data_IF_818716795658
#
_entry.id   IF_818716795658
#
_cell.length_a   1.000
_cell.length_b   1.000
_cell.length_c   1.000
_cell.angle_alpha   90.00
_cell.angle_beta   90.00
_cell.angle_gamma   90.00
#
_symmetry.space_group_name_H-M   'P 1'
#
loop_
_entity.id
_entity.type
_entity.pdbx_description
1 polymer ?
#
# COMPACT_ATOMS: atom_id res chain seq x y z
N UNK A 1 14.62 36.19 75.90
CA UNK A 1 15.43 35.02 75.40
C UNK A 1 14.05 33.79 74.70
N UNK A 2 13.80 33.50 73.47
CA UNK A 2 12.81 32.38 73.20
C UNK A 2 11.80 32.94 72.26
N UNK A 3 12.23 33.11 70.44
CA UNK A 3 11.49 33.42 69.88
C UNK A 3 9.65 32.70 69.42
N UNK A 4 8.52 33.34 68.64
CA UNK A 4 7.75 32.30 67.96
C UNK A 4 7.32 33.02 67.14
N UNK A 5 7.98 32.50 66.16
CA UNK A 5 8.04 32.82 64.25
C UNK A 5 5.91 32.60 63.76
N UNK A 6 5.61 33.74 63.65
CA UNK A 6 4.44 33.58 63.23
C UNK A 6 4.74 32.86 61.08
N UNK A 7 3.92 31.83 61.08
CA UNK A 7 3.90 31.42 60.12
C UNK A 7 2.71 31.99 59.01
N UNK A 8 3.41 32.55 58.23
CA UNK A 8 2.87 33.16 57.14
C UNK A 8 2.25 31.71 56.00
N UNK A 9 0.80 31.42 55.38
CA UNK A 9 0.75 30.36 54.50
C UNK A 9 1.25 31.37 52.96
N UNK A 10 1.96 31.15 52.20
CA UNK A 10 1.90 31.02 51.07
C UNK A 10 1.61 29.81 49.78
N UNK A 11 -0.07 30.28 49.24
CA UNK A 11 -0.10 29.28 48.09
C UNK A 11 0.84 29.13 46.85
N UNK A 12 1.52 28.21 46.75
CA UNK A 12 2.16 27.51 45.98
C UNK A 12 1.04 27.85 44.31
N UNK A 13 1.62 28.42 43.80
CA UNK A 13 0.84 29.07 42.60
C UNK A 13 1.48 27.42 41.58
N UNK A 14 0.72 26.52 41.40
CA UNK A 14 1.89 25.20 40.57
C UNK A 14 1.18 25.97 38.72
N UNK A 15 2.00 26.53 38.31
CA UNK A 15 2.24 26.96 36.84
C UNK A 15 2.51 25.53 36.11
N UNK A 16 0.51 24.59 35.91
CA UNK A 16 1.07 23.04 34.95
C UNK A 16 1.08 24.13 33.65
N UNK A 17 2.49 24.16 33.19
CA UNK A 17 2.91 24.56 31.45
C UNK A 17 2.26 22.81 31.00
N UNK A 18 1.16 23.05 30.22
CA UNK A 18 0.80 21.87 29.45
C UNK A 18 1.69 21.81 28.18
N UNK A 19 2.09 20.88 28.55
CA UNK A 19 3.08 20.83 27.37
C UNK A 19 2.36 19.88 26.24
N UNK A 20 2.05 20.80 25.10
CA UNK A 20 0.60 20.11 23.97
C UNK A 20 1.75 19.05 23.72
N UNK A 21 0.69 17.88 23.40
CA UNK A 21 1.60 16.42 22.88
C UNK A 21 1.63 16.90 20.96
N UNK A 22 0.93 17.78 20.68
CA UNK A 22 0.49 18.29 18.94
C UNK A 22 1.95 18.89 18.32
N UNK A 23 2.65 19.36 18.85
CA UNK A 23 3.72 20.52 18.04
C UNK A 23 4.95 19.75 17.35
N UNK A 24 5.26 18.17 18.07
CA UNK A 24 6.82 17.84 17.26
C UNK A 24 6.15 16.47 16.01
N UNK A 25 4.99 16.44 15.90
CA UNK A 25 4.36 15.64 14.89
C UNK A 25 4.38 16.19 13.58
N UNK A 26 4.01 17.31 13.38
CA UNK A 26 3.72 18.05 12.25
C UNK A 26 4.56 18.29 11.32
N UNK A 27 5.98 18.56 11.38
CA UNK A 27 7.11 19.17 11.09
C UNK A 27 7.52 18.22 10.08
N UNK A 28 7.66 17.08 10.43
CA UNK A 28 8.00 15.99 9.65
C UNK A 28 7.47 15.53 7.85
N UNK A 29 6.24 15.67 8.31
CA UNK A 29 5.45 15.56 6.72
C UNK A 29 5.40 17.13 5.82
N UNK A 30 5.37 18.09 6.77
CA UNK A 30 5.13 19.64 5.87
C UNK A 30 6.26 19.58 4.76
N UNK A 31 7.59 19.22 5.32
CA UNK A 31 8.33 19.52 4.49
C UNK A 31 8.32 18.34 3.40
N UNK A 32 7.54 17.56 3.25
CA UNK A 32 7.71 16.66 2.03
C UNK A 32 6.41 17.30 0.93
N UNK A 33 5.70 18.04 1.70
CA UNK A 33 5.13 18.99 0.90
C UNK A 33 5.77 20.28 -0.64
N UNK A 34 5.59 20.56 -1.42
CA UNK A 34 5.98 21.46 -2.20
C UNK A 34 5.73 23.10 -1.59
N UNK A 35 6.54 23.68 -0.67
CA UNK A 35 6.23 24.56 0.03
C UNK A 35 6.13 25.85 -0.90
N UNK A 36 6.13 26.20 -2.16
CA UNK A 36 5.38 27.25 -2.90
C UNK A 36 4.82 26.99 -4.06
N UNK A 37 5.43 25.96 -4.94
CA UNK A 37 5.18 25.53 -6.55
C UNK A 37 4.91 24.01 -6.34
N UNK A 38 3.87 23.65 -7.15
CA UNK A 38 3.65 21.98 -7.75
C UNK A 38 3.87 22.47 -9.23
N UNK A 39 5.19 22.48 -9.92
CA UNK A 39 5.35 23.46 -10.92
C UNK A 39 4.84 24.49 -11.45
N UNK A 40 5.76 25.01 -12.83
CA UNK A 40 5.11 26.39 -12.72
C UNK A 40 4.20 27.11 -12.77
N UNK A 41 3.64 28.25 -12.10
CA UNK A 41 2.55 28.91 -12.08
C UNK A 41 1.28 28.16 -10.98
N UNK A 42 1.68 27.46 -10.32
CA UNK A 42 0.82 26.85 -9.56
C UNK A 42 1.56 26.96 -7.96
N UNK A 43 0.49 27.92 -7.19
CA UNK A 43 0.91 28.52 -5.60
C UNK A 43 0.13 27.47 -5.10
N UNK A 44 0.93 27.22 -3.45
CA UNK A 44 0.05 26.40 -2.46
C UNK A 44 -1.10 27.28 -1.97
N UNK A 45 -2.68 26.86 -2.07
CA UNK A 45 -3.26 27.60 -1.68
C UNK A 45 -4.05 27.34 0.18
N UNK A 46 -3.61 28.21 0.77
CA UNK A 46 -3.93 28.17 2.64
C UNK A 46 -2.70 27.41 2.96
N UNK A 47 -2.98 26.67 4.47
CA UNK A 47 -2.11 25.95 4.93
C UNK A 47 -2.14 24.30 4.83
N UNK A 48 -1.21 23.84 5.04
CA UNK A 48 -0.47 22.45 4.78
C UNK A 48 -2.00 21.79 5.72
N UNK A 49 -2.75 20.33 5.80
CA UNK A 49 -3.37 19.52 6.64
C UNK A 49 -2.79 18.63 7.10
N UNK A 50 -2.87 17.93 7.88
CA UNK A 50 -2.25 16.73 8.24
C UNK A 50 -3.35 15.72 8.97
N UNK A 51 -3.58 14.85 8.85
CA UNK A 51 -4.50 13.68 9.20
C UNK A 51 -3.51 12.61 9.87
N UNK A 52 -3.60 12.22 11.06
CA UNK A 52 -3.50 10.71 11.45
C UNK A 52 -4.51 9.58 11.66
N UNK A 53 -4.17 8.46 12.09
CA UNK A 53 -5.29 7.76 12.29
C UNK A 53 -6.99 7.88 12.67
N UNK A 54 -6.90 8.75 13.75
CA UNK A 54 -8.36 8.84 14.62
C UNK A 54 -8.57 10.12 13.28
N UNK A 55 -8.43 11.45 12.68
CA UNK A 55 -8.80 11.93 12.02
C UNK A 55 -8.63 11.62 10.22
N UNK A 56 -8.52 10.90 9.88
CA UNK A 56 -7.82 10.14 8.22
C UNK A 56 -9.82 10.39 7.63
N UNK A 57 -10.27 9.81 8.42
CA UNK A 57 -12.20 9.45 7.79
C UNK A 57 -12.57 11.07 7.64
N UNK A 58 -12.31 11.98 8.54
CA UNK A 58 -12.60 13.49 8.23
C UNK A 58 -12.37 14.20 6.30
N UNK A 59 -11.16 13.00 6.03
CA UNK A 59 -10.72 13.87 4.69
C UNK A 59 -11.26 12.34 3.38
N UNK A 60 -11.14 11.32 3.98
CA UNK A 60 -11.39 10.40 2.94
C UNK A 60 -12.38 9.59 3.29
N UNK A 61 -13.86 10.10 3.68
CA UNK A 61 -15.04 9.42 4.33
C UNK A 61 -14.85 7.68 3.66
N UNK A 62 -15.11 6.81 4.41
CA UNK A 62 -15.53 5.83 4.20
C UNK A 62 -14.28 4.82 3.35
N UNK A 63 -13.06 5.50 3.13
CA UNK A 63 -11.89 5.23 2.70
C UNK A 63 -10.64 4.62 3.52
N UNK A 64 -10.77 5.70 4.59
CA UNK A 64 -9.60 5.22 5.41
C UNK A 64 -9.32 4.25 5.96
N UNK A 65 -10.47 3.17 6.08
CA UNK A 65 -10.67 1.68 6.54
C UNK A 65 -9.68 0.82 5.71
N UNK A 66 -9.51 1.22 4.31
CA UNK A 66 -8.44 0.62 3.55
C UNK A 66 -6.52 0.64 4.22
N UNK A 67 -6.44 2.14 4.34
CA UNK A 67 -5.58 2.74 4.26
C UNK A 67 -4.57 1.74 5.80
N UNK A 68 -5.86 1.39 7.08
CA UNK A 68 -4.97 1.23 7.95
C UNK A 68 -4.35 -0.53 7.94
N UNK A 69 -4.41 -1.45 7.25
CA UNK A 69 -4.42 -2.82 7.13
C UNK A 69 -2.41 -2.97 6.68
N UNK A 70 -2.39 -1.28 6.04
CA UNK A 70 -1.20 -0.78 5.04
C UNK A 70 -0.61 -0.71 6.38
N UNK A 71 -0.84 -0.45 7.78
CA UNK A 71 0.36 0.27 8.55
C UNK A 71 0.21 1.82 8.22
N UNK A 72 -0.86 2.58 7.78
CA UNK A 72 -1.08 3.99 7.80
C UNK A 72 -0.66 4.83 9.36
N UNK A 73 0.48 5.67 9.05
CA UNK A 73 0.67 6.29 10.05
C UNK A 73 0.02 7.87 10.25
N UNK A 74 0.34 8.45 9.04
CA UNK A 74 0.14 10.20 8.95
C UNK A 74 -0.15 10.60 7.40
N UNK A 75 -1.09 10.96 7.20
CA UNK A 75 -1.31 11.56 5.91
C UNK A 75 -0.97 13.53 5.88
N UNK A 76 -0.16 14.07 4.67
CA UNK A 76 -0.12 15.32 4.55
C UNK A 76 -1.01 15.51 3.80
N UNK A 77 -1.78 16.62 3.49
CA UNK A 77 -2.41 17.30 2.06
C UNK A 77 -2.24 18.57 2.36
N UNK A 78 -1.86 19.08 0.81
CA UNK A 78 -2.05 20.40 0.23
C UNK A 78 -2.62 20.83 -0.82
N UNK A 79 -3.17 21.84 -1.18
CA UNK A 79 -3.86 22.47 -2.21
C UNK A 79 -3.17 23.75 -3.42
N UNK A 80 -2.89 23.33 -4.33
CA UNK A 80 -2.34 24.45 -5.35
C UNK A 80 -3.26 25.25 -6.12
N UNK A 81 -3.25 26.74 -6.18
CA UNK A 81 -4.18 27.22 -6.97
C UNK A 81 -3.25 27.65 -8.54
N UNK A 82 -3.82 27.48 -9.37
CA UNK A 82 -3.45 27.68 -10.64
C UNK A 82 -3.30 29.92 -10.78
N UNK A 83 -2.45 30.01 -10.91
CA UNK A 83 -2.00 31.58 -11.17
C UNK A 83 -3.47 32.34 -12.46
N UNK A 84 -3.39 31.69 -13.24
CA UNK A 84 -3.96 32.22 -14.46
C UNK A 84 -5.23 31.51 -14.90
N UNK A 85 -5.77 30.40 -13.95
CA UNK A 85 -7.08 29.40 -14.06
C UNK A 85 -7.97 29.18 -12.48
N UNK A 86 -8.13 30.26 -11.87
CA UNK A 86 -8.96 30.53 -10.45
C UNK A 86 -9.86 29.07 -10.21
N UNK A 87 -10.11 28.71 -11.29
CA UNK A 87 -11.21 27.67 -11.12
C UNK A 87 -10.41 26.20 -10.83
N UNK A 88 -8.80 26.09 -11.34
CA UNK A 88 -8.10 24.60 -11.75
C UNK A 88 -7.45 24.52 -10.45
N UNK A 89 -7.02 23.76 -9.64
CA UNK A 89 -6.52 23.15 -8.48
C UNK A 89 -6.08 21.93 -8.43
N UNK A 90 -4.72 21.94 -8.13
CA UNK A 90 -3.75 21.07 -7.43
C UNK A 90 -3.96 20.16 -6.47
N UNK A 91 -5.16 18.70 -6.13
CA UNK A 91 -4.05 18.59 -4.46
C UNK A 91 -3.42 17.47 -4.33
N UNK A 92 -2.59 17.65 -3.49
CA UNK A 92 -1.68 16.78 -3.51
C UNK A 92 -1.40 16.31 -2.15
N UNK A 93 -1.60 14.74 -1.67
CA UNK A 93 -1.82 13.80 -0.58
C UNK A 93 -0.03 13.13 -0.65
N UNK A 94 0.11 13.12 0.64
CA UNK A 94 1.64 12.15 1.17
C UNK A 94 0.86 11.38 2.13
N UNK A 95 0.81 10.22 1.57
CA UNK A 95 0.71 8.72 2.91
C UNK A 95 2.03 8.32 3.24
N UNK A 96 2.00 8.58 4.68
CA UNK A 96 3.49 7.83 5.67
C UNK A 96 2.50 6.54 5.88
N UNK A 97 2.88 4.90 4.83
CA UNK A 97 2.74 3.57 5.51
C UNK A 97 3.94 2.98 6.54
N UNK A 98 3.34 1.81 6.62
CA UNK A 98 4.07 0.55 7.47
C UNK A 98 5.74 0.43 6.72
N UNK A 99 5.47 0.29 5.66
CA UNK A 99 6.76 -0.16 5.20
C UNK A 99 6.84 0.53 3.16
N UNK A 100 7.76 0.07 2.96
CA UNK A 100 8.00 -0.15 1.34
C UNK A 100 6.85 -0.85 0.32
N UNK A 101 6.71 -1.96 1.13
CA UNK A 101 5.48 -3.18 0.35
C UNK A 101 3.93 -2.77 0.55
N UNK A 102 4.08 -1.90 2.10
CA UNK A 102 2.38 -1.17 2.14
C UNK A 102 2.51 -0.16 0.75
N UNK A 103 2.67 0.69 1.00
CA UNK A 103 2.90 2.07 -0.17
C UNK A 103 2.73 1.17 -1.30
N UNK A 104 3.04 0.21 -1.76
CA UNK A 104 3.56 -0.64 -3.09
C UNK A 104 1.73 -1.06 -3.07
N UNK A 105 1.19 -1.69 -1.86
CA UNK A 105 0.10 -2.00 -1.56
C UNK A 105 -1.30 -0.77 -2.24
N UNK A 106 -0.73 -0.20 -1.54
CA UNK A 106 -2.24 0.98 -2.01
C UNK A 106 -1.85 1.61 -3.20
N UNK A 107 -0.21 1.85 -3.82
CA UNK A 107 -0.40 2.19 -5.01
C UNK A 107 -1.44 1.30 -6.25
N UNK A 108 -1.05 0.00 -5.66
CA UNK A 108 -1.18 -0.81 -6.64
C UNK A 108 -2.97 -0.98 -6.88
N UNK A 109 -3.26 -0.50 -5.55
CA UNK A 109 -5.01 -0.76 -5.38
C UNK A 109 -5.51 0.00 -6.17
N UNK A 110 -4.85 1.33 -6.45
CA UNK A 110 -5.19 2.39 -7.31
C UNK A 110 -4.53 2.48 -8.53
N UNK A 111 -3.61 1.67 -9.15
CA UNK A 111 -3.42 1.77 -10.54
C UNK A 111 -4.39 1.60 -11.20
N UNK A 112 -5.10 2.02 -12.44
CA UNK A 112 -5.06 2.14 -13.42
C UNK A 112 -4.51 1.01 -14.69
N UNK A 113 -5.35 0.25 -15.58
CA UNK A 113 -4.79 -0.31 -16.60
C UNK A 113 -4.38 0.38 -17.78
N UNK A 114 -5.13 1.01 -17.87
CA UNK A 114 -4.72 2.78 -19.59
C UNK A 114 -4.10 4.01 -18.89
N UNK A 115 -3.67 3.72 -17.55
CA UNK A 115 -2.85 4.65 -16.95
C UNK A 115 -1.59 4.66 -17.64
N UNK A 116 -0.73 5.69 -17.72
CA UNK A 116 0.54 5.99 -18.17
C UNK A 116 1.70 5.96 -17.38
N UNK A 117 2.55 5.31 -17.24
CA UNK A 117 4.22 5.20 -15.78
C UNK A 117 5.23 6.31 -16.72
N UNK A 118 5.47 7.18 -15.63
CA UNK A 118 6.43 8.08 -15.62
C UNK A 118 7.12 8.20 -14.79
N UNK A 119 8.64 8.47 -14.94
CA UNK A 119 9.72 8.36 -13.90
C UNK A 119 8.89 9.41 -13.02
N UNK A 120 8.63 8.96 -11.99
CA UNK A 120 8.06 9.45 -10.71
C UNK A 120 7.69 8.48 -9.65
N UNK A 121 8.72 8.13 -8.49
CA UNK A 121 8.36 7.49 -7.78
C UNK A 121 9.37 6.00 -8.02
N UNK A 122 9.48 4.75 -7.32
CA UNK A 122 9.47 3.85 -7.95
C UNK A 122 8.42 3.13 -8.97
N UNK A 123 7.05 3.58 -9.38
CA UNK A 123 6.22 3.41 -10.16
C UNK A 123 5.51 4.56 -10.08
N UNK A 124 5.24 4.79 -11.04
CA UNK A 124 3.81 5.87 -11.02
C UNK A 124 2.32 5.19 -12.03
N UNK A 125 1.22 5.87 -12.04
CA UNK A 125 0.12 5.79 -12.60
C UNK A 125 -0.65 6.90 -13.01
N UNK A 126 0.04 7.26 -14.16
CA UNK A 126 -0.51 8.72 -14.46
C UNK A 126 -2.05 8.95 -15.49
N UNK A 127 -3.53 9.33 -14.95
CA UNK A 127 -4.30 9.12 -15.75
C UNK A 127 -4.47 11.23 -16.24
N UNK A 128 -5.73 11.59 -17.08
CA UNK A 128 -5.97 12.64 -17.49
C UNK A 128 -6.29 14.00 -16.23
N UNK A 129 -6.21 13.00 -15.26
CA UNK A 129 -7.07 14.14 -13.62
C UNK A 129 -6.15 13.30 -12.93
N UNK A 130 -5.04 12.28 -12.78
CA UNK A 130 -5.05 12.25 -11.20
C UNK A 130 -3.23 11.83 -11.46
N UNK A 131 -2.78 10.91 -10.06
CA UNK A 131 -1.26 10.53 -10.57
C UNK A 131 -1.28 10.07 -9.29
N UNK A 132 -1.32 8.65 -9.66
CA UNK A 132 -0.10 7.91 -8.51
C UNK A 132 1.03 7.33 -8.06
N UNK A 133 1.23 7.75 -7.15
CA UNK A 133 2.97 6.52 -7.21
C UNK A 133 3.72 6.71 -5.61
N UNK A 134 4.37 5.88 -5.86
CA UNK A 134 4.95 5.27 -4.43
C UNK A 134 6.60 5.73 -4.08
N UNK A 135 7.14 6.10 -3.22
CA UNK A 135 8.77 6.12 -3.25
C UNK A 135 8.82 5.83 -1.17
N UNK A 136 10.14 4.35 -1.26
CA UNK A 136 10.07 4.06 0.05
C UNK A 136 8.32 3.93 0.38
N UNK A 137 8.68 4.48 2.06
CA UNK A 137 6.90 3.94 2.69
C UNK A 137 6.23 4.77 2.18
N UNK A 138 6.12 5.76 0.91
CA UNK A 138 5.15 6.81 0.83
C UNK A 138 4.52 6.63 -0.50
N UNK A 139 3.01 6.09 0.03
CA UNK A 139 2.39 6.56 -0.92
C UNK A 139 1.50 8.36 -1.25
N UNK A 140 1.50 8.50 -2.71
CA UNK A 140 1.18 9.81 -3.16
C UNK A 140 0.09 9.74 -4.45
N UNK A 141 -0.58 10.28 -3.84
CA UNK A 141 -2.09 10.51 -4.70
C UNK A 141 -1.90 12.45 -4.98
N UNK A 142 -2.45 12.46 -6.07
CA UNK A 142 -2.01 13.96 -6.69
C UNK A 142 -3.05 14.07 -8.04
N UNK A 143 -4.26 14.87 -7.38
CA UNK A 143 -5.26 15.12 -8.28
C UNK A 143 -5.35 16.56 -8.64
N UNK A 144 -5.99 16.71 -10.16
CA UNK A 144 -6.50 17.88 -10.46
C UNK A 144 -8.08 18.57 -10.41
N UNK A 145 -8.56 19.05 -10.28
CA UNK A 145 -9.59 19.43 -10.10
C UNK A 145 -9.78 21.29 -10.82
N UNK A 146 -11.12 20.84 -11.43
CA UNK A 146 -11.53 21.86 -12.61
C UNK A 146 -11.01 21.59 -13.68
N UNK A 147 -10.73 22.38 -14.75
CA UNK A 147 -10.35 21.71 -16.04
C UNK A 147 -9.43 22.80 -16.68
N UNK A 148 -8.16 21.72 -17.20
CA UNK A 148 -6.75 22.17 -17.54
C UNK A 148 -6.50 21.76 -18.80
N UNK A 149 -6.05 21.87 -19.92
CA UNK A 149 -6.02 21.47 -21.33
C UNK A 149 -4.50 21.02 -21.27
N UNK A 150 -3.44 21.13 -20.30
CA UNK A 150 -1.93 20.78 -19.51
C UNK A 150 -2.09 19.91 -18.61
N UNK A 151 -3.40 19.04 -18.16
CA UNK A 151 -3.18 18.76 -16.89
C UNK A 151 -2.50 17.59 -16.75
N UNK A 152 -2.15 16.57 -17.37
CA UNK A 152 -0.85 15.52 -17.26
C UNK A 152 -0.06 15.90 -17.38
N UNK A 153 0.73 16.96 -18.04
CA UNK A 153 2.02 17.38 -18.09
C UNK A 153 2.23 18.62 -16.28
N UNK A 154 0.94 18.95 -16.16
CA UNK A 154 1.17 19.29 -14.89
C UNK A 154 1.37 18.92 -13.74
N UNK A 155 0.20 17.10 -13.69
CA UNK A 155 0.74 16.40 -12.59
C UNK A 155 1.97 15.71 -13.01
N UNK A 156 2.51 15.74 -13.81
CA UNK A 156 3.71 14.99 -13.95
C UNK A 156 4.99 15.73 -12.91
N UNK A 157 5.05 17.37 -13.74
CA UNK A 157 5.76 18.14 -12.74
C UNK A 157 5.15 18.43 -11.07
N UNK A 158 4.17 18.37 -11.25
CA UNK A 158 4.22 18.64 -8.92
C UNK A 158 4.41 17.02 -8.84
N UNK A 159 4.29 15.82 -9.15
CA UNK A 159 4.89 14.56 -8.99
C UNK A 159 6.68 14.35 -9.02
N UNK A 160 7.37 15.22 -9.77
CA UNK A 160 8.66 14.84 -9.65
C UNK A 160 9.16 16.40 -8.70
N UNK A 161 8.00 17.05 -8.91
CA UNK A 161 8.88 18.03 -7.52
C UNK A 161 8.18 17.26 -5.92
N UNK A 162 7.36 16.83 -6.11
CA UNK A 162 7.00 15.91 -4.44
C UNK A 162 8.29 14.58 -4.74
N UNK A 163 8.33 13.99 -5.36
CA UNK A 163 9.50 12.65 -5.14
C UNK A 163 10.85 13.20 -5.01
N UNK A 164 11.15 14.02 -5.31
CA UNK A 164 12.55 15.00 -5.51
C UNK A 164 12.35 15.25 -3.78
N UNK A 165 11.57 15.39 -3.03
CA UNK A 165 11.66 15.76 -1.42
C UNK A 165 11.27 14.43 -0.24
N UNK A 166 11.15 13.34 -0.93
CA UNK A 166 10.61 12.22 -0.03
C UNK A 166 11.76 11.30 0.12
N UNK A 167 12.08 10.68 0.85
CA UNK A 167 13.46 10.22 1.09
C UNK A 167 13.19 8.77 1.11
N UNK A 168 13.85 7.80 1.15
CA UNK A 168 14.23 6.30 0.35
C UNK A 168 14.34 6.42 -0.69
N UNK A 169 14.21 4.87 -1.42
CA UNK A 169 14.95 4.72 -2.42
C UNK A 169 13.43 4.23 -3.52
N UNK A 170 13.77 4.43 -4.99
CA UNK A 170 12.93 4.72 -5.89
C UNK A 170 12.76 3.03 -6.45
N UNK A 171 12.98 2.48 -5.67
CA UNK A 171 13.19 0.73 -5.91
C UNK A 171 11.68 0.09 -5.36
N UNK A 172 11.47 -0.64 -6.23
CA UNK A 172 10.47 -1.84 -6.09
C UNK A 172 10.28 -2.38 -4.82
N UNK A 173 9.44 -3.49 -3.66
CA UNK A 173 9.83 -4.23 -3.01
C UNK A 173 10.24 -5.29 -3.27
N UNK A 174 11.60 -5.59 -3.00
CA UNK A 174 12.04 -6.95 -3.22
C UNK A 174 11.44 -8.23 -2.86
N UNK A 175 10.47 -8.18 -2.07
CA UNK A 175 9.75 -9.54 -2.17
C UNK A 175 8.86 -9.73 -3.55
N UNK A 176 8.66 -8.63 -3.96
CA UNK A 176 7.88 -8.84 -5.71
C UNK A 176 8.87 -9.36 -6.93
N UNK A 177 10.53 -9.93 -6.26
CA UNK A 177 10.93 -10.39 -6.95
C UNK A 177 10.88 -12.08 -7.07
N UNK A 178 10.11 -12.44 -6.64
CA UNK A 178 9.07 -13.67 -6.32
C UNK A 178 8.18 -14.09 -7.76
N UNK A 179 7.48 -12.83 -8.21
CA UNK A 179 6.71 -12.89 -9.22
C UNK A 179 7.48 -12.63 -10.36
N UNK A 180 8.86 -12.31 -10.50
CA UNK A 180 9.69 -11.70 -11.77
C UNK A 180 10.00 -13.02 -12.40
N UNK A 181 8.98 -13.60 -13.11
CA UNK A 181 8.87 -14.73 -13.96
C UNK A 181 8.24 -14.37 -14.88
N UNK A 182 8.97 -15.07 -16.88
CA UNK A 182 8.32 -14.71 -18.01
C UNK A 182 6.50 -15.20 -17.49
N UNK A 183 6.34 -15.44 -17.10
CA UNK A 183 4.78 -16.14 -17.02
C UNK A 183 3.78 -14.98 -16.63
N UNK A 184 4.29 -14.14 -15.45
CA UNK A 184 3.56 -13.32 -14.91
C UNK A 184 3.87 -12.34 -15.72
N UNK A 185 2.15 -11.73 -15.73
CA UNK A 185 2.10 -10.40 -16.77
C UNK A 185 2.32 -9.05 -15.64
N UNK A 186 3.78 -8.33 -16.07
CA UNK A 186 3.99 -7.69 -15.40
C UNK A 186 2.54 -6.39 -15.32
N UNK A 187 2.46 -5.54 -13.96
CA UNK A 187 1.86 -4.45 -14.00
C UNK A 187 0.08 -5.09 -13.28
N UNK A 188 -0.04 -6.30 -12.73
CA UNK A 188 -0.93 -6.95 -12.31
C UNK A 188 -0.67 -7.21 -10.71
N UNK A 189 0.73 -6.96 -10.47
CA UNK A 189 1.00 -7.54 -9.19
C UNK A 189 0.21 -6.68 -7.91
N UNK A 190 -0.38 -7.13 -7.20
CA UNK A 190 -1.14 -6.64 -5.51
C UNK A 190 -0.44 -7.38 -4.86
N UNK A 191 -0.73 -6.51 -3.69
CA UNK A 191 -0.22 -6.67 -1.99
C UNK A 191 -1.42 -6.96 -1.17
N UNK A 192 -1.67 -7.68 -0.66
CA UNK A 192 -2.62 -7.65 0.56
C UNK A 192 -2.34 -7.84 1.95
N UNK A 193 -2.22 -7.35 2.84
CA UNK A 193 -1.66 -7.34 4.16
C UNK A 193 -2.44 -8.37 5.05
N UNK A 194 -3.42 -8.45 4.86
CA UNK A 194 -4.23 -9.15 5.42
C UNK A 194 -5.71 -10.04 4.38
N UNK A 195 -6.34 -11.19 4.73
CA UNK A 195 -6.97 -11.58 4.33
C UNK A 195 -7.56 -11.74 2.47
N UNK A 196 -5.82 -12.46 2.35
CA UNK A 196 -5.85 -12.53 1.04
C UNK A 196 -7.02 -13.95 0.59
N UNK A 197 -7.34 -13.50 -0.41
CA UNK A 197 -8.91 -14.45 -0.49
C UNK A 197 -9.92 -14.52 -0.12
N UNK A 198 -9.99 -13.19 1.03
CA UNK A 198 -10.66 -13.67 2.02
C UNK A 198 -11.14 -13.99 2.94
N UNK A 199 -9.80 -14.91 3.16
CA UNK A 199 -9.51 -15.89 4.34
C UNK A 199 -8.41 -15.28 5.74
N UNK A 200 -9.08 -15.32 6.60
CA UNK A 200 -8.23 -14.38 7.42
C UNK A 200 -6.69 -15.36 8.16
N UNK A 201 -6.80 -16.47 7.43
CA UNK A 201 -5.62 -17.15 8.31
C UNK A 201 -4.26 -17.25 6.65
N UNK A 202 -4.70 -16.38 5.55
CA UNK A 202 -3.72 -15.88 4.74
C UNK A 202 -3.89 -14.68 4.14
N UNK A 203 -2.78 -14.41 5.79
CA UNK A 203 -2.00 -12.93 5.58
C UNK A 203 -1.07 -12.61 4.59
N UNK A 204 -0.55 -10.98 4.29
CA UNK A 204 0.60 -11.03 4.38
C UNK A 204 1.06 -11.54 2.45
N UNK A 205 0.13 -11.55 1.75
CA UNK A 205 0.03 -12.29 0.21
C UNK A 205 0.05 -11.28 -0.85
N UNK A 206 1.20 -11.97 -1.97
CA UNK A 206 1.15 -10.83 -2.83
C UNK A 206 0.19 -11.45 -4.14
N UNK A 207 -0.16 -11.36 -5.09
CA UNK A 207 -0.70 -11.83 -6.16
C UNK A 207 -0.92 -11.32 -7.83
N UNK A 208 -0.55 -12.41 -8.37
CA UNK A 208 -0.49 -11.12 -9.97
C UNK A 208 -1.49 -12.54 -10.86
N UNK A 209 -1.78 -11.65 -12.28
CA UNK A 209 -1.83 -12.55 -13.41
C UNK A 209 -0.91 -13.44 -13.79
N UNK A 210 -1.13 -14.49 -14.27
CA UNK A 210 -0.22 -15.19 -15.33
C UNK A 210 -1.10 -15.78 -16.26
N UNK A 211 0.14 -16.11 -17.24
CA UNK A 211 -0.05 -17.01 -18.31
C UNK A 211 0.65 -18.09 -18.60
N UNK A 212 0.27 -19.45 -18.44
CA UNK A 212 0.74 -21.07 -18.70
C UNK A 212 0.60 -21.30 -19.90
N UNK A 213 1.19 -22.11 -20.78
CA UNK A 213 0.51 -23.00 -21.86
C UNK A 213 -0.36 -21.65 -22.68
N UNK A 214 -0.32 -20.55 -22.57
CA UNK A 214 -1.81 -20.00 -23.35
C UNK A 214 -2.97 -19.91 -22.61
N UNK A 215 -2.62 -20.51 -21.41
CA UNK A 215 -3.81 -20.28 -20.59
C UNK A 215 -3.68 -19.35 -19.20
N UNK A 216 -4.80 -18.66 -19.04
CA UNK A 216 -4.79 -17.09 -18.31
C UNK A 216 -4.90 -18.01 -16.55
N UNK A 217 -4.31 -17.59 -15.82
CA UNK A 217 -4.26 -17.71 -13.93
C UNK A 217 -3.95 -16.77 -13.38
N UNK A 218 -4.20 -16.74 -11.59
CA UNK A 218 -3.85 -15.78 -11.38
C UNK A 218 -3.25 -16.68 -10.21
N UNK A 219 -1.46 -16.29 -9.64
CA UNK A 219 -1.16 -16.41 -8.40
C UNK A 219 -0.90 -15.93 -7.20
N UNK A 220 -0.56 -16.51 -6.58
CA UNK A 220 -0.52 -16.00 -5.30
C UNK A 220 0.86 -16.73 -4.67
N UNK A 221 1.50 -15.64 -3.42
CA UNK A 221 2.37 -16.13 -2.87
C UNK A 221 2.31 -15.40 -1.23
N UNK A 222 2.48 -16.03 0.11
CA UNK A 222 2.49 -15.57 1.94
C UNK A 222 4.14 -15.39 1.87
N UNK A 223 3.55 -14.22 2.26
CA UNK A 223 5.16 -13.66 2.41
C UNK A 223 5.21 -13.64 3.89
N UNK A 224 6.70 -13.97 4.33
CA UNK A 224 7.24 -13.85 5.70
C UNK A 224 6.87 -14.88 6.54
N UNK A 225 6.82 -16.04 5.82
CA UNK A 225 6.15 -17.64 6.73
C UNK A 225 7.16 -18.09 7.16
N UNK A 226 7.21 -18.87 8.47
CA UNK A 226 8.24 -19.67 8.79
C UNK A 226 7.78 -21.05 8.32
N UNK A 227 8.27 -22.35 8.41
CA UNK A 227 8.19 -23.25 7.98
C UNK A 227 6.92 -23.98 9.03
N UNK A 228 6.78 -23.57 10.24
CA UNK A 228 5.41 -23.73 11.03
C UNK A 228 4.22 -23.10 10.86
N UNK A 229 3.79 -21.70 10.68
CA UNK A 229 3.17 -20.90 9.95
C UNK A 229 2.87 -21.23 8.83
N UNK A 230 3.52 -21.63 8.13
CA UNK A 230 3.30 -22.29 6.48
C UNK A 230 2.54 -23.48 6.60
N UNK A 231 3.05 -24.44 7.11
CA UNK A 231 2.18 -25.51 7.57
C UNK A 231 0.91 -25.59 8.45
N UNK A 232 0.75 -24.43 9.16
CA UNK A 232 -0.35 -24.19 9.48
C UNK A 232 -1.29 -23.54 8.25
N UNK A 233 -1.14 -22.77 7.98
CA UNK A 233 -2.22 -22.00 7.01
C UNK A 233 -2.48 -23.03 5.58
N UNK A 234 -1.55 -23.72 5.18
CA UNK A 234 -1.78 -25.21 4.28
C UNK A 234 -2.13 -25.80 4.92
N UNK A 235 -2.55 -25.85 5.96
CA UNK A 235 -3.21 -27.47 6.63
C UNK A 235 -4.83 -26.74 6.47
N UNK A 236 -4.95 -25.40 7.22
CA UNK A 236 -6.14 -24.99 7.01
C UNK A 236 -6.54 -24.74 5.89
N UNK A 237 -5.87 -24.48 4.60
CA UNK A 237 -6.99 -24.01 3.62
C UNK A 237 -7.02 -25.59 2.95
N UNK A 238 -6.11 -26.79 3.15
CA UNK A 238 -6.27 -28.05 2.70
C UNK A 238 -8.01 -28.42 3.10
N UNK A 239 -7.70 -28.20 4.44
CA UNK A 239 -8.95 -28.44 5.36
C UNK A 239 -10.48 -27.99 4.75
N UNK A 240 -10.50 -26.98 4.05
CA UNK A 240 -11.10 -26.26 3.56
C UNK A 240 -11.53 -26.41 2.42
N UNK A 241 -10.24 -26.98 1.80
CA UNK A 241 -10.90 -27.48 -0.08
C UNK A 241 -11.00 -28.77 -0.20
N UNK A 242 -11.04 -29.70 1.34
CA UNK A 242 -11.63 -31.26 1.75
C UNK A 242 -12.84 -30.84 1.18
N UNK A 243 -13.40 -30.28 2.06
CA UNK A 243 -15.13 -29.91 1.63
C UNK A 243 -15.87 -29.79 0.32
N UNK A 244 -14.97 -29.72 -1.02
CA UNK A 244 -15.54 -29.00 -1.49
C UNK A 244 -14.93 -30.27 -2.92
N UNK A 245 -14.33 -31.45 -2.85
CA UNK A 245 -13.20 -32.70 -3.46
C UNK A 245 -12.07 -32.07 -3.66
N UNK A 246 -11.43 -33.22 -3.31
CA UNK A 246 -9.88 -33.19 -3.14
C UNK A 246 -9.74 -33.84 -3.68
N UNK A 247 -8.81 -33.85 -5.64
CA UNK A 247 -8.34 -34.51 -6.48
C UNK A 247 -6.95 -35.21 -5.73
N UNK A 248 -6.59 -36.32 -4.92
CA UNK A 248 -5.42 -36.75 -4.56
C UNK A 248 -4.14 -36.77 -5.77
N UNK A 249 -3.66 -35.65 -6.18
CA UNK A 249 -2.35 -35.12 -6.50
C UNK A 249 -1.10 -36.26 -6.09
N UNK A 250 -1.09 -37.63 -6.62
CA UNK A 250 -0.21 -38.12 -5.88
C UNK A 250 0.57 -38.12 -4.09
N UNK A 251 1.19 -39.11 -3.99
CA UNK A 251 1.97 -39.04 -2.63
C UNK A 251 2.71 -37.84 -2.65
N UNK A 252 2.10 -36.57 -2.78
CA UNK A 252 2.78 -35.70 -2.37
C UNK A 252 2.32 -34.66 -1.40
N UNK A 253 2.85 -34.64 -0.32
CA UNK A 253 1.79 -34.19 0.80
C UNK A 253 1.78 -32.24 0.79
N UNK A 254 3.04 -32.29 -0.28
CA UNK A 254 3.21 -30.89 -0.08
C UNK A 254 2.46 -29.82 -1.27
N UNK A 255 1.86 -30.87 -2.65
CA UNK A 255 0.90 -29.71 -3.39
C UNK A 255 -0.64 -30.64 -3.06
N UNK A 256 -1.63 -29.60 -3.27
CA UNK A 256 -2.96 -29.78 -3.40
C UNK A 256 -3.82 -29.46 -4.19
N UNK A 257 -4.76 -29.71 -4.90
CA UNK A 257 -5.58 -29.88 -5.67
C UNK A 257 -6.91 -29.69 -5.38
N UNK A 258 -8.02 -28.64 -5.32
CA UNK A 258 -9.20 -28.96 -4.91
C UNK A 258 -10.14 -27.72 -5.53
N UNK A 259 -11.42 -26.99 -5.05
CA UNK A 259 -12.38 -26.53 -5.06
C UNK A 259 -12.74 -25.44 -3.98
N UNK A 260 -12.02 -23.97 -4.14
CA UNK A 260 -12.53 -23.10 -3.22
C UNK A 260 -13.69 -22.93 -3.49
N UNK A 261 -13.82 -22.49 -2.28
CA UNK A 261 -15.86 -22.49 -2.37
C UNK A 261 -15.98 -20.73 -3.16
N UNK A 262 -14.93 -19.86 -2.99
CA UNK A 262 -15.13 -18.66 -3.25
C UNK A 262 -14.62 -18.30 -4.95
N UNK A 263 -13.42 -19.12 -5.10
CA UNK A 263 -12.66 -18.98 -6.35
C UNK A 263 -12.73 -20.21 -7.29
N UNK A 264 -13.51 -21.03 -7.32
CA UNK A 264 -13.63 -22.78 -8.27
C UNK A 264 -12.26 -23.24 -8.07
N UNK A 265 -11.92 -23.65 -9.18
CA UNK A 265 -10.61 -24.85 -9.13
C UNK A 265 -9.04 -24.17 -8.18
N UNK A 266 -8.27 -24.85 -7.70
CA UNK A 266 -6.83 -23.97 -6.73
C UNK A 266 -6.04 -25.29 -7.10
N UNK A 267 -4.80 -24.63 -6.98
CA UNK A 267 -3.65 -25.85 -6.40
C UNK A 267 -3.09 -24.93 -5.63
N UNK A 268 -2.67 -25.50 -4.64
CA UNK A 268 -1.75 -24.77 -3.63
C UNK A 268 -0.47 -25.38 -3.09
N UNK A 269 0.95 -25.16 -3.11
CA UNK A 269 1.67 -25.58 -2.89
C UNK A 269 2.44 -25.26 -1.64
N UNK A 270 3.25 -25.79 -0.64
CA UNK A 270 4.10 -25.55 0.56
C UNK A 270 5.43 -26.59 0.23
N UNK A 271 6.54 -25.54 0.49
CA UNK A 271 7.99 -25.86 0.31
C UNK A 271 8.40 -24.99 1.48
N UNK A 272 9.01 -26.03 3.22
CA UNK A 272 9.38 -25.17 3.54
C UNK A 272 8.33 -24.32 4.38
N UNK A 273 9.19 -22.81 4.00
CA UNK A 273 8.23 -21.76 4.71
C UNK A 273 7.69 -21.02 3.54
N UNK A 274 7.92 -21.74 2.41
CA UNK A 274 6.76 -21.69 1.62
C UNK A 274 5.61 -21.44 1.19
N UNK A 275 4.57 -20.67 1.11
CA UNK A 275 2.80 -21.10 0.69
C UNK A 275 2.70 -20.34 -0.55
N UNK A 276 2.60 -21.23 -2.02
CA UNK A 276 2.06 -20.55 -3.00
C UNK A 276 0.54 -21.12 -3.60
N UNK A 277 0.04 -20.58 -4.70
CA UNK A 277 -1.26 -21.25 -5.03
C UNK A 277 -1.30 -20.27 -6.55
N UNK A 278 -2.17 -21.41 -7.05
CA UNK A 278 -2.85 -20.69 -8.24
C UNK A 278 -4.18 -20.81 -8.36
N UNK A 279 -5.18 -20.00 -9.00
CA UNK A 279 -6.42 -20.27 -9.31
C UNK A 279 -6.99 -19.53 -10.15
N UNK A 280 -8.06 -19.62 -11.18
CA UNK A 280 -8.71 -19.23 -12.15
C UNK A 280 -8.18 -19.44 -13.50
N UNK A 281 -7.82 -21.15 -13.39
CA UNK A 281 -7.29 -21.68 -14.60
C UNK A 281 -8.41 -22.73 -15.34
N UNK A 282 -8.51 -22.79 -16.78
CA UNK A 282 -8.93 -23.76 -17.28
C UNK A 282 -8.07 -24.94 -18.11
N UNK A 283 -6.96 -24.81 -17.46
CA UNK A 283 -5.99 -26.01 -17.38
C UNK A 283 -4.65 -26.22 -16.50
N UNK A 284 -4.33 -27.08 -16.22
CA UNK A 284 -3.09 -27.18 -14.63
C UNK A 284 -1.77 -27.53 -15.40
N UNK A 285 -1.35 -27.52 -16.61
CA UNK A 285 -0.02 -27.55 -17.02
C UNK A 285 0.12 -26.80 -16.77
N UNK A 286 1.92 -27.36 -16.31
CA UNK A 286 3.30 -26.20 -15.97
C UNK A 286 2.70 -25.07 -15.08
N UNK A 287 0.88 -25.16 -14.18
CA UNK A 287 0.76 -24.71 -12.75
C UNK A 287 1.86 -24.87 -11.54
N UNK A 288 1.72 -26.64 -11.60
CA UNK A 288 3.03 -27.05 -10.52
C UNK A 288 4.46 -26.28 -10.47
N UNK A 289 4.93 -26.17 -11.70
CA UNK A 289 6.29 -26.03 -12.16
C UNK A 289 6.74 -24.34 -12.10
N UNK A 290 5.40 -23.70 -12.09
CA UNK A 290 5.54 -22.12 -11.91
C UNK A 290 5.49 -22.00 -10.60
N UNK A 291 4.55 -22.43 -9.66
CA UNK A 291 4.51 -22.29 -7.98
C UNK A 291 5.96 -22.89 -7.78
N UNK A 292 6.53 -24.29 -7.69
CA UNK A 292 8.07 -24.83 -7.45
C UNK A 292 8.97 -23.32 -7.47
N UNK A 293 8.60 -22.50 -8.73
CA UNK A 293 10.05 -21.59 -9.06
C UNK A 293 10.00 -20.68 -8.02
N UNK A 294 8.09 -20.39 -8.13
CA UNK A 294 8.13 -19.21 -6.39
C UNK A 294 8.38 -19.40 -5.51
N UNK A 295 8.33 -20.64 -5.21
CA UNK A 295 8.79 -21.19 -3.82
C UNK A 295 10.42 -21.20 -3.84
N UNK A 296 11.29 -20.90 -4.36
CA UNK A 296 12.93 -21.50 -4.48
C UNK A 296 13.09 -21.13 -3.08
#
# INVERSE_FOLDING_TARGET
>A
MSAKRLAWLLPALFLLLGLLPGAWAAGDMEELLPPVSCGAGWQMEGKPLFYNRDTLSDRIDGEAELYFPYGFERMAAARYAAKKTPEAGIDVEIYRMGSLLDAFGMYANYRQKEGSTIAVGAESNLSPSQLFSYQGRFFIHIQMTGTSDAATTVLAECGRTVAARLPGTQSRPPELSALERSEVVKGTERYLPQSLLGYDFLNRGIMADAVVGGTNLQIFLLLGQTAESASAAFGRYRSLLAQGKIESGGNDAALVEGVDPLYGPVVILRKGGCLAGALKFGAKDGVRALLERICR
#
